data_IF_984139979157
#
_entry.id   IF_984139979157
#
_cell.length_a   1.000
_cell.length_b   1.000
_cell.length_c   1.000
_cell.angle_alpha   90.00
_cell.angle_beta   90.00
_cell.angle_gamma   90.00
#
_symmetry.space_group_name_H-M   'P 1'
#
loop_
_entity.id
_entity.type
_entity.pdbx_description
1 polymer ?
#
# COMPACT_ATOMS: atom_id res chain seq x y z
N UNK A 1 17.22 -21.35 21.89
CA UNK A 1 16.40 -20.39 21.16
C UNK A 1 16.89 -19.04 21.79
N UNK A 2 17.52 -18.21 21.34
CA UNK A 2 17.27 -16.67 21.47
C UNK A 2 16.51 -16.17 21.21
N UNK A 3 15.95 -15.50 21.94
CA UNK A 3 14.37 -14.29 21.48
C UNK A 3 14.97 -13.41 20.55
N UNK A 4 14.87 -13.40 19.26
CA UNK A 4 15.05 -12.23 18.35
C UNK A 4 15.03 -11.23 18.95
N UNK A 5 15.99 -9.81 18.66
CA UNK A 5 15.86 -8.74 18.79
C UNK A 5 14.90 -7.90 18.67
N UNK A 6 14.58 -6.62 19.08
CA UNK A 6 13.09 -6.05 19.39
C UNK A 6 13.28 -5.70 17.43
N UNK A 7 14.20 -5.65 16.98
CA UNK A 7 14.63 -5.00 14.83
C UNK A 7 14.16 -6.34 14.69
N UNK A 8 14.70 -6.90 14.39
CA UNK A 8 13.91 -8.75 14.45
C UNK A 8 12.86 -8.50 14.26
N UNK A 9 12.31 -8.65 15.37
CA UNK A 9 10.80 -8.96 15.49
C UNK A 9 9.72 -8.05 14.92
N UNK A 10 10.11 -6.45 15.13
CA UNK A 10 9.80 -5.60 14.14
C UNK A 10 9.07 -5.90 12.32
N UNK A 11 10.95 -5.82 12.25
CA UNK A 11 10.85 -6.58 10.58
C UNK A 11 9.73 -7.74 10.03
N UNK A 12 9.69 -8.85 11.23
CA UNK A 12 8.84 -10.19 11.00
C UNK A 12 7.49 -10.03 10.78
N UNK A 13 6.88 -8.57 11.80
CA UNK A 13 5.60 -8.37 11.89
C UNK A 13 5.38 -7.05 10.89
N UNK A 14 6.16 -6.46 10.41
CA UNK A 14 5.89 -5.65 9.12
C UNK A 14 5.35 -6.64 7.86
N UNK A 15 6.43 -7.65 7.99
CA UNK A 15 6.07 -8.50 7.19
C UNK A 15 5.24 -9.13 6.92
N UNK A 16 4.41 -9.43 8.28
CA UNK A 16 3.86 -10.55 8.61
C UNK A 16 3.88 -11.78 8.36
N UNK A 17 5.46 -12.50 8.43
CA UNK A 17 5.74 -13.67 8.11
C UNK A 17 5.05 -14.73 9.70
N UNK A 18 5.02 -15.54 9.18
CA UNK A 18 4.19 -16.41 9.76
C UNK A 18 5.16 -16.90 11.03
N UNK A 19 5.13 -16.96 12.02
CA UNK A 19 6.22 -17.81 13.15
C UNK A 19 6.39 -19.10 12.56
N UNK A 20 7.09 -19.46 11.75
CA UNK A 20 8.15 -20.81 11.56
C UNK A 20 8.80 -21.18 12.42
N UNK A 21 9.02 -22.48 12.28
CA UNK A 21 10.39 -22.94 12.89
C UNK A 21 11.49 -22.11 12.40
N UNK A 22 12.15 -21.89 12.81
CA UNK A 22 13.72 -21.75 11.86
C UNK A 22 14.50 -22.38 10.89
N UNK A 23 14.80 -22.14 9.86
CA UNK A 23 15.60 -22.86 9.08
C UNK A 23 16.98 -22.75 10.34
N UNK A 24 17.24 -24.14 10.09
CA UNK A 24 18.89 -24.62 11.40
C UNK A 24 19.61 -24.02 10.36
N UNK A 25 20.20 -22.68 10.42
CA UNK A 25 21.40 -23.03 9.73
C UNK A 25 22.86 -22.90 10.84
N UNK A 26 23.62 -23.48 9.66
CA UNK A 26 25.25 -24.20 10.22
C UNK A 26 26.01 -22.88 10.69
N UNK A 27 25.99 -22.02 11.37
CA UNK A 27 26.86 -20.93 11.25
C UNK A 27 28.34 -21.13 11.69
N UNK A 28 28.97 -22.22 11.94
CA UNK A 28 30.04 -22.41 11.90
C UNK A 28 30.57 -23.01 10.88
N UNK A 29 30.14 -23.85 10.32
CA UNK A 29 30.42 -24.27 8.78
C UNK A 29 30.47 -22.97 7.55
N UNK A 30 28.79 -22.22 7.78
CA UNK A 30 29.34 -20.89 6.49
C UNK A 30 30.36 -20.17 7.26
N UNK A 31 30.67 -19.62 8.48
CA UNK A 31 31.83 -19.00 9.05
C UNK A 31 33.31 -19.93 8.14
N UNK A 32 33.34 -21.18 8.51
CA UNK A 32 34.11 -21.34 8.08
C UNK A 32 34.72 -21.90 6.89
N UNK A 33 33.64 -22.12 6.25
CA UNK A 33 33.69 -21.72 4.50
C UNK A 33 34.13 -20.23 3.60
N UNK A 34 33.19 -19.43 4.37
CA UNK A 34 33.81 -17.97 3.84
C UNK A 34 34.16 -16.92 4.21
N UNK A 35 34.86 -17.55 5.49
CA UNK A 35 35.68 -16.82 6.31
C UNK A 35 35.69 -15.56 6.84
N UNK A 36 33.83 -15.19 6.43
CA UNK A 36 33.58 -13.79 7.09
C UNK A 36 32.91 -14.24 8.32
N UNK A 37 32.84 -13.06 8.84
CA UNK A 37 32.45 -12.79 10.62
C UNK A 37 30.35 -11.96 9.94
N UNK A 38 29.58 -12.08 10.61
CA UNK A 38 28.63 -12.08 10.62
C UNK A 38 28.02 -11.45 11.48
N UNK A 39 27.20 -9.75 11.41
CA UNK A 39 26.49 -9.46 12.67
C UNK A 39 25.08 -10.63 13.01
N UNK A 40 24.83 -10.50 14.22
CA UNK A 40 24.06 -11.26 15.22
C UNK A 40 22.65 -11.11 13.87
N UNK A 41 22.31 -9.66 14.24
CA UNK A 41 21.29 -9.66 13.59
C UNK A 41 20.85 -10.36 12.05
N UNK A 42 21.91 -9.93 11.50
CA UNK A 42 21.74 -10.61 10.42
C UNK A 42 21.46 -12.41 10.26
N UNK A 43 21.64 -12.96 11.53
CA UNK A 43 21.85 -14.29 11.93
C UNK A 43 20.34 -14.72 12.14
N UNK A 44 19.98 -13.87 12.66
CA UNK A 44 18.50 -13.86 13.62
C UNK A 44 17.70 -14.15 12.42
N UNK A 45 17.75 -12.85 11.36
CA UNK A 45 16.51 -12.28 10.12
C UNK A 45 16.48 -13.85 9.27
N UNK A 46 18.18 -15.06 9.34
CA UNK A 46 18.05 -15.76 7.69
C UNK A 46 18.11 -17.43 8.81
N UNK A 47 17.91 -16.99 10.01
CA UNK A 47 17.12 -18.10 10.72
C UNK A 47 15.44 -17.87 10.89
N UNK A 48 15.00 -16.84 11.23
CA UNK A 48 13.50 -16.71 11.24
C UNK A 48 13.08 -16.63 9.55
N UNK A 49 13.60 -16.36 8.26
CA UNK A 49 12.80 -16.40 7.35
C UNK A 49 13.71 -17.84 6.38
N UNK A 50 13.09 -18.58 5.71
CA UNK A 50 13.59 -19.27 4.31
C UNK A 50 14.06 -18.47 3.22
N UNK A 51 15.52 -18.84 2.76
CA UNK A 51 15.33 -18.37 1.48
C UNK A 51 14.20 -17.74 1.10
N UNK A 52 14.54 -16.78 0.25
CA UNK A 52 13.44 -15.55 -0.40
C UNK A 52 14.10 -14.10 -0.72
N UNK A 53 12.78 -13.89 -1.01
CA UNK A 53 12.73 -12.21 -1.54
C UNK A 53 12.15 -11.10 -0.51
N UNK A 54 12.27 -10.03 -0.60
CA UNK A 54 11.42 -9.19 0.23
C UNK A 54 10.68 -8.08 -1.36
N UNK A 55 9.35 -8.10 -1.36
CA UNK A 55 8.50 -7.56 -1.84
C UNK A 55 9.11 -7.56 -3.11
N UNK A 56 9.45 -8.94 -3.51
CA UNK A 56 9.89 -9.41 -5.11
C UNK A 56 11.09 -8.73 -5.70
N UNK A 57 11.68 -7.81 -4.84
CA UNK A 57 13.05 -7.23 -5.63
C UNK A 57 14.13 -7.48 -4.65
N UNK A 58 14.42 -6.87 -3.44
CA UNK A 58 15.17 -7.84 -2.52
C UNK A 58 15.55 -8.98 -2.31
N UNK A 59 16.51 -9.17 -2.72
CA UNK A 59 16.89 -10.99 -2.17
C UNK A 59 17.98 -10.91 -1.31
N UNK A 60 17.37 -11.42 -0.05
CA UNK A 60 18.60 -12.06 0.82
C UNK A 60 19.75 -13.17 0.39
N UNK A 61 20.98 -12.93 0.46
CA UNK A 61 21.75 -14.03 0.41
C UNK A 61 21.96 -14.80 1.48
N UNK A 62 21.03 -16.12 1.13
CA UNK A 62 20.58 -16.84 2.28
C UNK A 62 21.62 -17.86 2.48
N UNK A 63 21.85 -18.36 3.99
CA UNK A 63 23.19 -19.48 3.84
C UNK A 63 22.81 -20.47 3.53
N UNK A 64 20.90 -20.92 4.13
CA UNK A 64 20.31 -21.77 3.83
C UNK A 64 19.86 -22.21 2.39
N UNK A 65 20.43 -21.89 1.67
CA UNK A 65 20.08 -21.42 -0.12
C UNK A 65 20.92 -22.51 -0.78
N UNK A 66 21.99 -22.67 -0.06
CA UNK A 66 22.71 -23.70 -0.72
C UNK A 66 23.74 -24.42 0.64
N UNK A 67 24.80 -25.17 0.22
CA UNK A 67 25.73 -25.67 0.79
C UNK A 67 26.89 -24.98 1.03
N UNK A 68 27.12 -24.50 2.24
CA UNK A 68 28.52 -24.05 2.65
C UNK A 68 29.51 -23.36 1.70
N UNK A 69 29.77 -24.46 0.99
CA UNK A 69 31.24 -23.71 0.08
C UNK A 69 30.38 -23.45 -0.46
N UNK A 70 28.93 -23.77 -1.69
CA UNK A 70 28.34 -22.71 -2.71
C UNK A 70 27.99 -21.73 -2.05
N UNK A 71 27.64 -21.61 -1.24
CA UNK A 71 27.20 -20.67 -0.45
C UNK A 71 28.49 -19.30 -0.44
N UNK A 72 29.52 -19.68 -0.29
CA UNK A 72 30.79 -18.84 -0.14
C UNK A 72 31.45 -18.41 -1.64
N UNK A 73 31.15 -19.49 -2.42
CA UNK A 73 31.20 -19.40 -3.79
C UNK A 73 30.54 -17.68 -4.13
N UNK A 74 28.97 -18.02 -4.15
CA UNK A 74 28.19 -16.81 -4.06
C UNK A 74 28.53 -15.52 -3.68
N UNK A 75 28.96 -15.85 -2.73
CA UNK A 75 29.52 -14.65 -1.40
C UNK A 75 30.63 -13.87 -2.09
N UNK A 76 31.87 -14.65 -2.38
CA UNK A 76 33.37 -14.25 -2.75
C UNK A 76 32.99 -13.62 -4.16
N UNK A 77 31.91 -14.24 -5.49
CA UNK A 77 31.59 -13.80 -6.35
C UNK A 77 30.97 -12.34 -6.64
N UNK A 78 30.22 -11.73 -5.57
CA UNK A 78 30.03 -10.65 -5.31
C UNK A 78 31.02 -9.79 -4.51
N UNK A 79 31.22 -10.32 -3.77
CA UNK A 79 32.97 -9.54 -3.24
C UNK A 79 33.98 -8.99 -4.38
N UNK A 80 34.06 -9.92 -5.11
CA UNK A 80 34.57 -9.85 -6.52
C UNK A 80 34.27 -8.87 -7.33
N UNK A 81 32.82 -8.94 -7.44
CA UNK A 81 32.09 -8.11 -8.40
C UNK A 81 32.39 -6.52 -7.87
N UNK A 82 32.38 -6.24 -6.60
CA UNK A 82 32.95 -5.14 -5.78
C UNK A 82 34.42 -4.50 -5.52
N UNK A 83 35.18 -5.06 -5.78
CA UNK A 83 36.49 -4.91 -6.53
C UNK A 83 36.91 -4.74 -4.82
N UNK A 84 36.69 -5.04 -3.49
CA UNK A 84 36.82 -4.49 -2.41
C UNK A 84 36.67 -5.56 -1.20
N UNK A 85 37.91 -5.62 -0.55
CA UNK A 85 38.01 -6.89 0.23
C UNK A 85 37.27 -6.32 1.72
N UNK A 86 36.91 -5.25 2.29
CA UNK A 86 36.49 -4.83 3.31
C UNK A 86 34.87 -4.75 3.42
N UNK A 87 34.10 -5.09 1.80
CA UNK A 87 33.00 -5.40 1.91
C UNK A 87 32.39 -7.19 1.81
N UNK A 88 31.52 -6.92 2.34
CA UNK A 88 30.75 -8.91 3.30
C UNK A 88 29.34 -8.41 2.06
N UNK A 89 28.92 -9.00 0.80
CA UNK A 89 27.43 -9.10 0.27
C UNK A 89 26.67 -9.58 1.59
N UNK A 90 25.71 -9.58 1.31
CA UNK A 90 24.58 -10.15 2.14
C UNK A 90 23.01 -9.90 1.35
N UNK A 91 23.04 -8.97 0.61
CA UNK A 91 21.63 -9.21 -0.09
C UNK A 91 21.84 -8.23 -2.03
N UNK A 92 20.81 -8.82 -2.58
CA UNK A 92 21.28 -7.69 -3.96
C UNK A 92 19.87 -7.50 -4.30
N UNK A 93 19.71 -6.43 -5.12
CA UNK A 93 18.51 -5.65 -5.56
C UNK A 93 18.55 -5.82 -6.84
N UNK A 94 17.32 -6.70 -7.86
CA UNK A 94 17.23 -7.18 -9.05
C UNK A 94 18.99 -7.47 -9.60
N UNK A 95 19.81 -7.18 -10.71
CA UNK A 95 20.80 -6.75 -11.12
C UNK A 95 22.19 -5.26 -10.58
N UNK A 96 20.92 -4.44 -10.08
CA UNK A 96 21.54 -3.77 -10.60
C UNK A 96 22.48 -2.83 -8.88
N UNK A 97 21.82 -3.51 -7.42
CA UNK A 97 22.70 -3.15 -6.32
C UNK A 97 23.05 -4.46 -5.76
N UNK A 98 24.07 -4.43 -5.08
CA UNK A 98 24.65 -5.16 -4.54
C UNK A 98 24.81 -4.64 -2.90
N UNK A 99 24.15 -5.28 -1.89
CA UNK A 99 23.61 -4.52 -0.26
C UNK A 99 25.01 -5.50 0.45
N UNK A 100 26.16 -5.14 1.17
CA UNK A 100 26.85 -5.33 1.56
C UNK A 100 26.98 -4.44 3.32
N UNK A 101 27.65 -5.24 4.04
CA UNK A 101 28.30 -4.56 5.06
C UNK A 101 29.64 -4.25 4.83
N UNK A 102 30.26 -2.95 5.44
CA UNK A 102 31.80 -2.81 5.64
C UNK A 102 32.32 -3.27 6.91
N UNK A 103 33.39 -3.76 6.82
CA UNK A 103 34.19 -3.92 7.56
C UNK A 103 34.81 -2.94 8.65
N UNK A 104 34.29 -2.34 9.78
CA UNK A 104 35.18 -1.69 10.55
C UNK A 104 34.85 -1.97 11.93
N UNK A 105 36.62 -1.96 12.34
CA UNK A 105 36.95 -2.57 13.29
C UNK A 105 36.52 -4.11 13.87
N UNK A 106 36.24 -4.54 15.21
CA UNK A 106 36.11 -6.08 15.41
C UNK A 106 35.13 -6.70 15.73
N UNK A 107 33.51 -5.51 15.94
CA UNK A 107 32.60 -6.01 15.93
C UNK A 107 31.71 -6.33 14.94
N UNK A 108 31.36 -7.18 14.45
CA UNK A 108 30.61 -6.95 13.42
C UNK A 108 28.71 -6.56 13.53
N UNK A 109 28.41 -6.65 14.37
CA UNK A 109 27.08 -5.41 14.75
C UNK A 109 27.44 -3.97 14.29
N UNK A 110 28.50 -3.19 14.63
CA UNK A 110 28.54 -2.50 14.59
C UNK A 110 28.63 -1.81 12.82
N UNK A 111 29.11 -2.39 12.20
CA UNK A 111 29.46 -2.47 10.85
C UNK A 111 28.75 -1.91 10.19
N UNK A 112 28.25 -0.45 9.10
CA UNK A 112 27.25 0.01 8.60
C UNK A 112 27.21 -1.31 7.35
N UNK A 113 25.60 -0.77 6.92
CA UNK A 113 25.23 -1.49 5.95
C UNK A 113 25.62 -0.25 3.92
N UNK A 114 26.45 -0.93 3.51
CA UNK A 114 26.70 -0.23 1.77
C UNK A 114 25.63 -0.44 0.84
N UNK A 115 24.73 0.34 0.48
CA UNK A 115 24.21 0.06 -1.16
C UNK A 115 25.81 0.31 -1.85
N UNK A 116 25.83 -0.71 -2.48
CA UNK A 116 26.60 -0.58 -4.39
C UNK A 116 25.48 -0.74 -5.19
N UNK A 117 26.06 0.47 -6.01
CA UNK A 117 25.69 0.01 -7.84
C UNK A 117 26.75 -1.02 -8.08
N UNK A 118 26.01 -2.18 -8.75
CA UNK A 118 27.06 -3.00 -9.72
C UNK A 118 27.33 -2.70 -10.85
N UNK A 119 27.10 -1.44 -11.31
CA UNK A 119 27.51 -0.62 -12.62
C UNK A 119 28.50 0.52 -12.71
N UNK A 120 28.59 0.56 -11.73
CA UNK A 120 29.33 1.72 -11.47
C UNK A 120 30.02 1.81 -9.68
N UNK A 121 31.01 3.25 -9.65
CA UNK A 121 31.65 3.36 -8.26
C UNK A 121 30.28 3.69 -6.96
N UNK A 122 29.14 4.07 -7.57
CA UNK A 122 28.39 4.13 -6.70
C UNK A 122 28.45 3.61 -5.76
N UNK A 123 28.26 4.49 -3.73
CA UNK A 123 28.21 3.56 -3.13
C UNK A 123 27.88 4.32 -1.61
N UNK A 124 26.74 3.89 -1.00
CA UNK A 124 26.22 5.08 0.20
C UNK A 124 26.04 4.26 1.60
N UNK A 125 26.54 4.58 2.30
CA UNK A 125 26.61 4.23 3.61
C UNK A 125 25.55 4.58 4.59
N UNK A 126 24.71 3.55 4.95
CA UNK A 126 23.76 3.91 6.09
C UNK A 126 24.29 2.88 7.29
N UNK A 127 23.77 4.16 8.44
CA UNK A 127 24.45 3.80 9.78
C UNK A 127 22.89 2.93 10.55
N UNK A 128 22.78 1.53 9.40
CA UNK A 128 21.43 0.94 10.13
C UNK A 128 21.98 -0.29 10.60
N UNK A 129 21.59 -0.79 11.32
CA UNK A 129 21.72 -2.66 11.35
C UNK A 129 20.57 -3.57 10.41
N UNK A 130 21.01 -4.41 9.67
CA UNK A 130 20.28 -5.99 8.74
C UNK A 130 19.30 -5.33 8.76
N UNK A 131 18.40 -5.73 9.82
CA UNK A 131 16.75 -5.35 9.94
C UNK A 131 16.23 -3.95 9.90
N UNK A 132 17.05 -3.43 10.62
CA UNK A 132 16.78 -1.70 10.44
C UNK A 132 16.98 -0.71 9.08
N UNK A 133 18.13 -1.42 8.20
CA UNK A 133 17.89 -1.02 6.83
C UNK A 133 17.18 -1.75 6.23
N UNK A 134 16.65 -3.21 6.28
CA UNK A 134 15.84 -3.90 5.59
C UNK A 134 14.09 -3.16 5.71
N UNK A 135 14.21 -3.08 7.15
CA UNK A 135 12.99 -2.03 7.30
C UNK A 135 12.77 -0.49 6.94
N UNK A 136 13.50 -0.21 6.73
CA UNK A 136 13.39 1.38 6.14
C UNK A 136 13.28 1.05 4.30
N UNK A 137 13.70 -0.21 3.77
CA UNK A 137 13.36 -0.24 2.44
C UNK A 137 11.84 -0.37 1.94
N UNK A 138 11.84 -0.86 3.50
CA UNK A 138 10.25 -1.95 2.94
C UNK A 138 9.15 -0.44 3.07
N UNK A 139 9.42 1.13 4.05
CA UNK A 139 8.62 1.66 4.57
C UNK A 139 8.72 2.75 3.58
N UNK A 140 6.62 2.97 3.50
CA UNK A 140 6.99 4.05 2.49
C UNK A 140 6.38 5.72 3.09
N UNK A 141 7.23 6.71 2.61
CA UNK A 141 8.62 7.06 1.54
C UNK A 141 9.54 6.43 2.35
N UNK A 142 10.83 5.51 1.34
CA UNK A 142 11.47 5.09 2.31
C UNK A 142 12.83 5.73 2.46
N UNK A 143 13.24 6.31 3.30
CA UNK A 143 14.26 6.97 3.44
C UNK A 143 15.54 6.36 2.87
N UNK A 144 15.99 5.36 1.75
CA UNK A 144 17.01 4.27 1.53
C UNK A 144 16.81 5.32 0.25
N UNK A 145 17.37 6.51 -0.56
CA UNK A 145 17.35 7.27 -1.62
C UNK A 145 17.08 6.74 -3.15
N UNK A 146 18.21 5.67 -2.94
CA UNK A 146 18.66 4.72 -4.29
C UNK A 146 17.75 3.80 -4.32
N UNK A 147 16.79 3.28 -3.36
CA UNK A 147 15.85 2.05 -3.39
C UNK A 147 14.46 2.80 -3.78
N UNK A 148 14.48 4.19 -4.01
CA UNK A 148 13.21 4.92 -3.91
C UNK A 148 12.06 4.30 -4.45
N UNK A 149 12.73 4.22 -5.96
CA UNK A 149 12.05 3.67 -7.71
C UNK A 149 11.40 2.44 -7.23
N UNK A 150 12.23 1.42 -6.35
CA UNK A 150 11.66 -0.09 -6.10
C UNK A 150 10.98 -0.21 -5.13
N UNK A 151 10.73 0.59 -4.05
CA UNK A 151 10.68 0.72 -2.96
C UNK A 151 9.00 0.74 -2.62
N UNK A 152 9.05 1.63 -3.33
CA UNK A 152 7.47 2.33 -3.57
C UNK A 152 6.56 1.63 -4.76
N UNK A 153 7.25 0.81 -5.48
CA UNK A 153 6.27 0.03 -6.12
C UNK A 153 5.79 -0.93 -5.66
N UNK A 154 5.79 -1.36 -4.79
CA UNK A 154 5.25 -3.11 -4.20
C UNK A 154 4.87 -2.66 -2.49
N UNK A 155 3.92 -2.41 -2.84
CA UNK A 155 3.15 -2.36 -1.59
C UNK A 155 1.63 -3.00 -1.68
N UNK A 156 1.48 -3.46 -0.27
CA UNK A 156 1.87 -3.59 0.96
C UNK A 156 3.48 -4.56 1.51
N UNK A 157 4.04 -4.43 2.06
CA UNK A 157 5.75 -4.87 2.57
C UNK A 157 5.32 -6.58 2.53
N UNK A 158 5.88 -7.47 2.18
CA UNK A 158 5.64 -8.86 1.50
C UNK A 158 7.22 -9.71 1.61
N UNK A 159 6.80 -10.70 1.81
CA UNK A 159 8.26 -12.02 1.79
C UNK A 159 7.49 -12.93 0.94
N UNK A 160 8.54 -13.25 0.09
CA UNK A 160 8.44 -14.57 -1.01
C UNK A 160 9.15 -15.55 -0.87
N UNK A 161 9.35 -17.21 0.30
CA UNK A 161 10.02 -17.88 0.25
C UNK A 161 10.43 -18.62 -1.01
N UNK A 162 11.47 -19.30 -1.68
CA UNK A 162 11.66 -20.00 -2.48
C UNK A 162 10.74 -20.99 -2.65
N UNK A 163 10.39 -22.01 -1.62
CA UNK A 163 9.62 -22.79 -1.56
C UNK A 163 8.28 -22.43 -1.64
N UNK A 164 7.97 -21.40 -2.17
CA UNK A 164 6.64 -20.45 -2.17
C UNK A 164 5.56 -20.39 -1.39
N UNK A 165 6.28 -20.94 -0.06
CA UNK A 165 5.70 -19.49 1.34
C UNK A 165 5.59 -18.31 0.70
N UNK A 166 4.65 -17.51 1.50
CA UNK A 166 4.25 -16.38 1.31
C UNK A 166 3.87 -15.53 2.67
N UNK A 167 4.21 -14.38 3.31
CA UNK A 167 3.88 -13.37 4.05
C UNK A 167 2.47 -13.60 3.80
N UNK A 168 1.60 -13.58 5.08
CA UNK A 168 0.44 -13.72 5.14
C UNK A 168 0.16 -12.32 4.85
N UNK A 169 -0.92 -12.38 4.00
CA UNK A 169 -1.76 -10.97 2.79
C UNK A 169 -1.83 -9.93 3.81
N UNK A 170 -1.20 -8.88 3.67
CA UNK A 170 -2.07 -7.56 3.95
C UNK A 170 -3.12 -7.88 4.76
N UNK A 171 -3.96 -7.69 5.57
CA UNK A 171 -5.38 -7.42 5.92
C UNK A 171 -4.92 -6.04 5.21
N UNK A 172 -6.19 -5.58 4.81
CA UNK A 172 -6.31 -3.64 4.68
C UNK A 172 -5.97 -3.04 5.90
N UNK A 173 -4.98 -2.15 6.28
CA UNK A 173 -4.79 -1.21 7.11
C UNK A 173 -5.62 -0.87 7.11
N UNK A 174 -6.41 -0.67 8.62
CA UNK A 174 -7.85 0.01 8.94
C UNK A 174 -7.50 1.56 8.74
N UNK A 175 -6.26 2.06 9.08
CA UNK A 175 -5.67 3.35 9.76
C UNK A 175 -4.96 4.05 7.99
N UNK A 176 -4.77 3.17 7.16
CA UNK A 176 -4.08 3.87 5.74
C UNK A 176 -4.98 4.87 5.21
N UNK A 177 -6.26 5.26 5.19
CA UNK A 177 -6.63 5.91 4.29
C UNK A 177 -6.80 7.53 5.41
N UNK A 178 -6.89 7.04 6.61
CA UNK A 178 -6.99 7.81 7.95
C UNK A 178 -5.35 8.88 7.94
N UNK A 179 -4.10 7.91 7.93
CA UNK A 179 -3.38 8.83 7.82
C UNK A 179 -3.05 9.95 6.72
N UNK A 180 -3.76 8.96 5.55
CA UNK A 180 -3.78 10.14 4.13
C UNK A 180 -4.57 11.56 4.44
N UNK A 181 -5.81 11.24 5.05
CA UNK A 181 -6.52 12.78 5.77
C UNK A 181 -5.98 13.34 7.09
N UNK A 182 -5.05 12.98 8.15
CA UNK A 182 -4.54 13.20 8.52
C UNK A 182 -3.63 15.28 8.33
N UNK A 183 -3.61 15.55 8.70
CA UNK A 183 -3.22 16.87 8.72
C UNK A 183 -3.65 18.18 7.88
N UNK A 184 -4.78 17.78 7.00
CA UNK A 184 -5.31 18.42 5.83
C UNK A 184 -6.89 18.95 6.34
N UNK A 185 -6.88 19.95 6.68
CA UNK A 185 -8.07 20.62 7.09
C UNK A 185 -9.10 20.30 6.34
N UNK A 186 -10.43 19.62 6.21
CA UNK A 186 -11.65 19.80 5.45
C UNK A 186 -12.04 21.34 5.36
N UNK A 187 -12.48 21.59 4.50
CA UNK A 187 -13.35 22.95 3.97
C UNK A 187 -14.68 22.01 4.55
N UNK A 188 -15.49 22.83 5.54
CA UNK A 188 -16.58 22.16 6.24
C UNK A 188 -18.22 21.59 5.48
N UNK A 189 -18.77 21.17 6.21
CA UNK A 189 -20.00 20.56 5.17
C UNK A 189 -20.62 21.77 4.29
N UNK A 190 -20.64 21.47 3.01
CA UNK A 190 -20.38 21.96 1.94
C UNK A 190 -21.78 21.51 0.91
N UNK A 191 -22.45 22.75 0.66
CA UNK A 191 -23.54 21.43 0.15
C UNK A 191 -23.96 22.72 -1.25
N UNK A 192 -23.35 22.28 -2.39
CA UNK A 192 -23.31 22.88 -3.60
C UNK A 192 -24.32 22.90 -4.72
N UNK A 193 -25.70 22.48 -4.22
CA UNK A 193 -26.38 21.68 -4.91
C UNK A 193 -27.16 22.68 -6.15
N UNK A 194 -27.24 23.58 -5.54
CA UNK A 194 -28.00 25.32 -6.16
C UNK A 194 -27.13 25.22 -7.71
N UNK A 195 -25.95 25.52 -6.77
CA UNK A 195 -24.83 26.28 -8.13
C UNK A 195 -24.75 25.55 -8.69
N UNK A 196 -24.62 23.80 -8.35
CA UNK A 196 -24.59 22.73 -9.60
C UNK A 196 -26.12 22.32 -10.50
N UNK A 197 -26.87 22.71 -10.07
CA UNK A 197 -27.82 22.70 -10.77
C UNK A 197 -28.12 23.74 -12.02
N UNK A 198 -27.74 25.02 -12.19
CA UNK A 198 -27.28 25.76 -13.31
C UNK A 198 -26.21 25.21 -14.19
N UNK A 199 -25.13 24.17 -13.66
CA UNK A 199 -23.87 24.03 -15.00
C UNK A 199 -24.28 22.31 -15.43
N UNK A 200 -25.97 21.52 -14.88
CA UNK A 200 -25.67 20.14 -15.17
C UNK A 200 -27.38 20.14 -15.55
N UNK A 201 -27.32 18.58 -16.79
CA UNK A 201 -28.59 18.58 -16.93
C UNK A 201 -29.63 17.42 -15.77
N UNK A 202 -30.26 18.05 -15.50
CA UNK A 202 -30.90 16.67 -14.31
C UNK A 202 -31.77 15.81 -14.95
N UNK A 203 -31.66 14.45 -14.34
CA UNK A 203 -32.04 13.69 -14.95
C UNK A 203 -32.42 12.92 -13.95
N UNK A 204 -33.80 13.01 -13.63
CA UNK A 204 -34.79 12.76 -12.62
C UNK A 204 -35.18 11.25 -12.46
N UNK A 205 -35.28 10.89 -11.88
CA UNK A 205 -35.41 9.26 -11.23
C UNK A 205 -36.35 9.16 -11.36
N UNK A 206 -36.61 8.09 -12.25
CA UNK A 206 -38.13 7.49 -12.48
C UNK A 206 -38.73 6.91 -11.22
N UNK A 207 -38.76 7.12 -9.78
CA UNK A 207 -39.37 6.65 -8.44
C UNK A 207 -40.92 6.12 -8.73
N UNK A 208 -41.38 5.45 -8.77
CA UNK A 208 -42.55 5.17 -8.75
C UNK A 208 -43.59 4.90 -7.19
N UNK A 209 -42.93 6.36 -6.74
CA UNK A 209 -43.24 6.43 -4.78
C UNK A 209 -42.70 5.16 -3.98
N UNK A 210 -41.91 5.76 -2.96
CA UNK A 210 -42.58 6.82 -1.98
C UNK A 210 -41.85 8.33 -1.66
N UNK A 211 -41.91 8.87 -1.08
CA UNK A 211 -41.74 10.26 -0.57
C UNK A 211 -39.73 9.70 0.14
N UNK A 212 -38.87 10.35 -0.40
CA UNK A 212 -37.40 10.78 -0.35
C UNK A 212 -37.17 9.89 0.71
N UNK A 213 -37.39 10.14 2.09
CA UNK A 213 -37.15 9.99 3.48
C UNK A 213 -37.38 8.02 3.29
N UNK A 214 -38.71 7.35 2.49
CA UNK A 214 -38.14 6.11 2.41
C UNK A 214 -37.19 5.45 1.98
N UNK A 215 -37.03 6.24 0.46
CA UNK A 215 -35.95 5.80 -0.22
C UNK A 215 -34.59 5.80 0.45
N UNK A 216 -34.31 6.79 1.33
CA UNK A 216 -32.84 7.15 1.84
C UNK A 216 -32.80 6.08 3.21
N UNK A 217 -33.66 5.81 3.60
CA UNK A 217 -34.31 4.24 4.88
C UNK A 217 -33.65 3.47 4.44
N UNK A 218 -34.46 3.13 3.38
CA UNK A 218 -33.89 1.76 2.81
C UNK A 218 -32.37 1.51 2.54
N UNK A 219 -31.94 2.74 1.92
CA UNK A 219 -30.85 2.92 1.23
C UNK A 219 -29.48 2.56 2.52
N UNK A 220 -29.74 3.51 3.51
CA UNK A 220 -29.26 2.90 5.12
C UNK A 220 -29.79 1.95 5.41
N UNK A 221 -30.51 1.35 5.18
CA UNK A 221 -30.63 -0.20 5.40
C UNK A 221 -29.48 -1.21 5.02
N UNK A 222 -29.58 -0.88 3.57
CA UNK A 222 -28.84 -1.61 2.92
C UNK A 222 -27.08 -1.53 2.81
N UNK A 223 -26.97 -0.16 2.81
CA UNK A 223 -25.37 0.28 3.61
C UNK A 223 -24.93 0.17 4.90
N UNK A 224 -25.94 0.31 5.57
CA UNK A 224 -25.27 0.51 7.25
C UNK A 224 -24.97 2.03 7.63
N UNK A 225 -25.01 2.71 6.68
CA UNK A 225 -24.87 4.56 7.12
C UNK A 225 -25.89 5.45 6.22
N UNK A 226 -25.89 6.53 6.51
CA UNK A 226 -26.63 6.93 6.13
C UNK A 226 -25.87 7.98 5.44
N UNK A 227 -25.74 8.57 4.01
CA UNK A 227 -25.33 9.02 3.10
C UNK A 227 -25.48 10.58 3.23
N UNK A 228 -24.25 11.09 2.62
CA UNK A 228 -23.89 12.58 3.43
C UNK A 228 -25.21 13.35 3.06
N UNK A 229 -25.39 14.47 4.19
CA UNK A 229 -26.50 15.40 3.49
C UNK A 229 -26.75 15.77 2.06
N UNK A 230 -25.19 16.45 2.32
CA UNK A 230 -25.08 17.24 0.72
C UNK A 230 -25.30 16.38 -0.49
N UNK A 231 -24.96 14.82 -0.52
CA UNK A 231 -25.59 14.19 -1.61
C UNK A 231 -26.95 13.38 -1.71
N UNK A 232 -27.84 13.54 -0.21
CA UNK A 232 -28.84 13.45 -0.64
C UNK A 232 -30.08 14.44 -1.06
N UNK A 233 -29.47 15.70 -1.20
CA UNK A 233 -29.75 16.77 -1.58
C UNK A 233 -29.49 16.95 -2.94
N UNK A 234 -28.46 16.53 -3.35
CA UNK A 234 -28.31 16.66 -4.63
C UNK A 234 -28.85 15.34 -5.61
N UNK A 235 -29.02 14.57 -4.98
CA UNK A 235 -29.95 13.20 -5.28
C UNK A 235 -31.62 13.72 -5.84
N UNK A 236 -31.80 14.21 -4.61
CA UNK A 236 -33.35 14.50 -4.38
C UNK A 236 -34.12 15.56 -5.18
N UNK A 237 -32.62 16.62 -6.13
CA UNK A 237 -33.18 17.72 -7.19
C UNK A 237 -32.43 17.48 -8.22
N UNK A 238 -31.51 16.96 -8.30
CA UNK A 238 -31.10 16.79 -9.38
C UNK A 238 -31.08 15.40 -10.23
N UNK A 239 -31.04 13.78 -9.57
CA UNK A 239 -31.40 12.79 -10.11
C UNK A 239 -29.98 12.04 -10.32
N UNK A 240 -30.18 11.46 -11.36
CA UNK A 240 -29.06 10.23 -12.30
C UNK A 240 -28.54 10.99 -12.65
N UNK A 241 -27.54 11.86 -12.60
CA UNK A 241 -26.62 12.83 -13.48
C UNK A 241 -24.81 11.77 -13.83
N UNK A 242 -24.69 13.14 -14.88
CA UNK A 242 -22.96 13.08 -15.57
C UNK A 242 -22.69 14.70 -15.17
N UNK A 243 -21.63 14.76 -14.61
CA UNK A 243 -20.96 15.96 -14.55
C UNK A 243 -19.36 15.62 -14.88
N UNK A 244 -19.20 16.14 -15.95
CA UNK A 244 -17.78 15.90 -16.44
C UNK A 244 -17.41 14.51 -16.60
N UNK A 245 -16.82 14.37 -16.45
CA UNK A 245 -16.45 12.60 -16.74
C UNK A 245 -16.89 11.71 -15.24
N UNK A 246 -17.59 11.87 -14.67
CA UNK A 246 -18.22 11.73 -13.53
C UNK A 246 -19.34 11.33 -13.45
N UNK A 247 -20.04 10.05 -13.39
CA UNK A 247 -21.48 9.66 -13.16
C UNK A 247 -21.71 9.03 -11.88
N UNK A 248 -23.22 10.03 -11.90
CA UNK A 248 -23.31 9.79 -9.91
C UNK A 248 -24.02 8.71 -10.13
N UNK A 249 -23.62 7.72 -8.35
CA UNK A 249 -24.89 6.86 -8.53
C UNK A 249 -26.33 6.80 -7.79
N UNK A 250 -27.49 6.81 -8.49
CA UNK A 250 -28.26 7.29 -7.82
C UNK A 250 -29.35 6.01 -7.50
N UNK A 251 -30.40 5.84 -6.16
CA UNK A 251 -30.65 4.89 -6.18
C UNK A 251 -31.81 4.69 -6.92
N UNK A 252 -32.16 3.31 -7.01
CA UNK A 252 -32.87 2.79 -8.54
C UNK A 252 -32.71 3.70 -9.83
N UNK A 253 -31.49 4.16 -10.29
CA UNK A 253 -30.99 4.67 -10.93
C UNK A 253 -29.92 3.78 -12.03
N UNK A 254 -29.76 4.44 -13.64
CA UNK A 254 -28.93 3.37 -14.13
C UNK A 254 -27.98 3.27 -14.04
N UNK A 255 -26.87 3.78 -12.83
CA UNK A 255 -26.09 3.69 -12.13
C UNK A 255 -26.70 3.15 -10.77
N UNK A 256 -27.00 2.49 -10.43
CA UNK A 256 -26.94 2.47 -9.05
C UNK A 256 -26.17 2.17 -8.44
N UNK A 257 -26.89 3.26 -7.11
CA UNK A 257 -25.87 3.23 -5.82
C UNK A 257 -25.57 2.59 -4.79
N UNK A 258 -26.91 1.64 -4.40
CA UNK A 258 -26.52 0.60 -3.72
C UNK A 258 -25.35 -1.08 -4.47
N UNK A 259 -25.78 -1.13 -5.81
CA UNK A 259 -25.51 -2.16 -6.91
C UNK A 259 -23.67 -1.32 -6.56
N UNK A 260 -23.41 -0.47 -7.12
CA UNK A 260 -21.91 -0.20 -7.32
C UNK A 260 -21.07 -0.10 -6.02
N UNK A 261 -21.58 0.20 -5.16
CA UNK A 261 -20.55 -0.39 -3.47
C UNK A 261 -20.86 -1.51 -3.53
N UNK A 262 -21.82 -2.71 -3.85
CA UNK A 262 -21.71 -3.95 -3.56
C UNK A 262 -20.66 -4.44 -4.60
N UNK A 263 -20.55 -3.87 -5.70
CA UNK A 263 -19.76 -4.80 -7.15
C UNK A 263 -18.14 -3.84 -6.79
N UNK A 264 -17.85 -2.81 -6.10
CA UNK A 264 -16.68 -2.80 -5.34
C UNK A 264 -15.93 -3.37 -4.04
N UNK A 265 -17.22 -3.71 -3.63
CA UNK A 265 -17.24 -4.70 -2.11
C UNK A 265 -16.05 -6.31 -2.94
N UNK A 266 -17.00 -6.87 -3.79
CA UNK A 266 -16.97 -7.72 -4.09
C UNK A 266 -15.20 -7.97 -4.75
N UNK A 267 -15.59 -6.88 -5.97
CA UNK A 267 -14.14 -6.74 -6.47
C UNK A 267 -13.29 -6.73 -5.60
N UNK A 268 -12.68 -5.92 -4.47
CA UNK A 268 -11.86 -6.04 -3.54
C UNK A 268 -11.46 -7.29 -3.08
N UNK A 269 -12.50 -7.74 -2.40
CA UNK A 269 -12.75 -9.20 -1.94
C UNK A 269 -12.05 -9.92 -3.14
N UNK A 270 -12.18 -10.16 -4.05
CA UNK A 270 -11.59 -10.81 -4.88
C UNK A 270 -10.27 -10.50 -5.55
N UNK A 271 -9.79 -9.28 -5.59
CA UNK A 271 -8.28 -8.83 -5.60
C UNK A 271 -7.55 -9.28 -4.17
N UNK A 272 -8.23 -9.23 -3.13
CA UNK A 272 -7.29 -9.50 -1.72
C UNK A 272 -7.09 -10.95 -1.82
N UNK A 273 -8.15 -11.75 -2.24
CA UNK A 273 -7.67 -13.12 -2.62
C UNK A 273 -6.88 -13.87 -3.69
N UNK A 274 -6.41 -13.16 -4.19
CA UNK A 274 -5.20 -12.83 -5.13
C UNK A 274 -4.28 -12.29 -5.26
N UNK A 275 -4.02 -11.78 -3.74
CA UNK A 275 -2.86 -11.24 -3.25
C UNK A 275 -2.72 -9.62 -3.70
N UNK A 276 -3.39 -9.26 -4.35
CA UNK A 276 -4.00 -7.70 -4.42
C UNK A 276 -5.00 -6.12 -4.10
N UNK A 277 -5.61 -6.01 -4.58
CA UNK A 277 -6.26 -4.88 -4.29
C UNK A 277 -5.54 -3.43 -3.33
N UNK A 278 -6.44 -2.27 -2.93
CA UNK A 278 -6.35 -1.35 -2.30
C UNK A 278 -5.92 -1.89 -0.99
N UNK A 279 -4.66 -1.16 -0.35
CA UNK A 279 -4.06 -0.80 0.77
C UNK A 279 -4.30 -0.89 2.18
N UNK A 280 -5.61 -0.03 1.94
CA UNK A 280 -7.02 0.45 2.67
C UNK A 280 -8.02 -0.18 2.69
N UNK A 281 -8.60 -0.22 4.20
CA UNK A 281 -10.37 -0.58 4.30
C UNK A 281 -11.35 -0.64 2.63
N UNK A 282 -12.04 -0.74 2.70
CA UNK A 282 -13.49 -0.70 1.57
C UNK A 282 -14.69 -0.67 2.39
N UNK A 283 -15.52 -0.26 2.50
CA UNK A 283 -16.91 -0.46 3.47
C UNK A 283 -17.52 -1.30 3.01
N UNK A 284 -17.97 -2.34 3.92
CA UNK A 284 -18.27 -1.96 5.45
C UNK A 284 -17.36 -2.10 6.33
N UNK A 285 -16.09 -2.52 5.70
CA UNK A 285 -14.77 -2.19 6.84
C UNK A 285 -14.73 -1.57 7.56
N UNK A 286 -14.12 -1.31 8.72
CA UNK A 286 -13.88 0.03 9.36
C UNK A 286 -13.67 1.03 8.49
N UNK A 287 -13.75 2.28 8.50
CA UNK A 287 -12.84 3.23 8.42
C UNK A 287 -12.62 2.87 6.69
N UNK A 288 -13.68 2.28 6.02
CA UNK A 288 -13.20 1.71 5.06
C UNK A 288 -13.88 2.86 3.67
N UNK A 289 -13.56 3.03 2.48
CA UNK A 289 -13.97 3.85 1.77
C UNK A 289 -15.23 3.57 1.01
N UNK A 290 -16.32 4.54 0.49
CA UNK A 290 -17.90 4.08 0.18
C UNK A 290 -17.61 4.53 -1.30
N UNK A 291 -18.19 3.84 -2.34
CA UNK A 291 -17.94 4.20 -3.84
C UNK A 291 -19.64 4.82 -4.02
N UNK A 292 -19.68 5.97 -4.10
CA UNK A 292 -20.97 6.56 -4.93
C UNK A 292 -21.04 7.31 -6.02
N UNK A 293 -19.89 7.17 -7.10
CA UNK A 293 -19.82 7.32 -8.95
C UNK A 293 -18.84 6.74 -9.58
N UNK A 294 -18.54 6.86 -10.76
CA UNK A 294 -17.46 6.31 -11.35
C UNK A 294 -17.34 7.58 -12.55
N UNK A 295 -15.76 6.73 -12.46
CA UNK A 295 -15.37 8.36 -13.21
C UNK A 295 -15.58 7.44 -15.10
N UNK A 296 -15.07 7.86 -16.10
CA UNK A 296 -15.11 7.61 -17.30
C UNK A 296 -13.91 7.42 -17.28
N UNK A 297 -13.59 6.00 -18.67
CA UNK A 297 -12.20 4.93 -18.24
C UNK A 297 -12.09 3.85 -16.96
N UNK A 298 -12.90 4.17 -16.11
CA UNK A 298 -13.52 3.01 -15.45
C UNK A 298 -13.10 3.46 -14.21
N UNK A 299 -12.49 4.46 -13.41
CA UNK A 299 -12.35 4.92 -12.12
C UNK A 299 -13.76 4.76 -10.97
N UNK A 300 -13.00 5.06 -10.01
CA UNK A 300 -13.86 5.11 -8.77
C UNK A 300 -13.85 6.58 -8.21
N UNK A 301 -15.09 6.75 -7.70
CA UNK A 301 -15.72 8.18 -6.96
C UNK A 301 -16.22 7.68 -5.45
N UNK A 302 -15.13 7.88 -4.78
CA UNK A 302 -15.63 7.27 -3.14
C UNK A 302 -15.56 8.44 -1.88
N UNK A 303 -16.63 8.38 -1.22
CA UNK A 303 -16.36 8.82 0.31
C UNK A 303 -15.08 8.24 1.09
N UNK A 304 -14.63 8.69 1.74
CA UNK A 304 -13.29 8.48 2.69
C UNK A 304 -14.71 8.51 4.12
N UNK A 305 -15.15 7.73 4.61
CA UNK A 305 -15.76 7.25 6.26
C UNK A 305 -15.12 7.62 7.25
N UNK A 306 -14.03 8.58 6.74
CA UNK A 306 -12.89 9.24 8.20
C UNK A 306 -13.50 9.36 9.47
N UNK A 307 -14.54 10.25 9.39
CA UNK A 307 -15.51 10.27 11.03
C UNK A 307 -17.07 9.45 10.86
N UNK A 308 -17.47 9.59 12.77
CA UNK A 308 -18.51 8.93 12.25
C UNK A 308 -19.63 10.19 12.22
N UNK A 309 -19.18 11.07 11.30
CA UNK A 309 -20.20 12.45 10.67
C UNK A 309 -20.02 12.83 9.24
N UNK A 310 -20.93 11.98 8.56
CA UNK A 310 -21.36 11.85 7.38
C UNK A 310 -21.01 13.16 6.17
N UNK A 311 -21.78 14.15 7.09
CA UNK A 311 -21.81 15.83 6.97
C UNK A 311 -19.91 15.66 6.19
N UNK A 312 -19.02 15.09 6.97
CA UNK A 312 -17.46 15.45 6.88
C UNK A 312 -16.80 14.57 6.07
N UNK A 313 -17.15 13.66 5.07
CA UNK A 313 -16.89 12.55 4.55
C UNK A 313 -15.92 13.52 3.00
N UNK A 314 -14.62 13.20 3.41
CA UNK A 314 -14.10 14.18 1.78
C UNK A 314 -14.13 12.92 0.52
N UNK A 315 -14.10 13.32 -0.21
CA UNK A 315 -14.14 12.63 -1.81
C UNK A 315 -12.58 12.17 -1.87
N UNK A 316 -12.24 10.88 -2.14
CA UNK A 316 -11.30 10.19 -2.88
C UNK A 316 -11.05 9.55 -4.06
N UNK A 317 -10.78 9.78 -4.98
CA UNK A 317 -11.24 9.57 -6.43
C UNK A 317 -9.96 8.32 -6.73
N UNK A 318 -9.91 6.58 -7.02
CA UNK A 318 -9.35 5.99 -7.23
C UNK A 318 -9.11 5.74 -9.31
N UNK A 319 -8.33 5.54 -9.57
CA UNK A 319 -8.19 4.49 -10.61
C UNK A 319 -8.45 3.72 -10.83
N UNK A 320 -8.89 2.47 -11.89
CA UNK A 320 -9.89 1.30 -12.29
C UNK A 320 -8.79 -0.15 -11.60
N UNK A 321 -7.56 0.66 -11.24
CA UNK A 321 -7.33 -1.09 -10.13
C UNK A 321 -7.23 -0.53 -8.55
N UNK A 322 -7.50 0.25 -8.22
CA UNK A 322 -7.60 0.70 -6.89
C UNK A 322 -6.36 1.00 -6.65
N UNK A 323 -4.96 1.38 -7.97
CA UNK A 323 -3.67 1.65 -7.09
C UNK A 323 -3.26 2.67 -6.89
N UNK A 324 -3.85 3.45 -7.59
CA UNK A 324 -3.53 4.95 -7.45
C UNK A 324 -4.72 5.73 -7.08
N UNK A 325 -4.61 6.61 -5.79
CA UNK A 325 -5.63 7.48 -5.70
C UNK A 325 -5.66 8.68 -5.84
N UNK A 326 -6.72 9.95 -5.03
CA UNK A 326 -6.29 10.91 -4.96
C UNK A 326 -7.27 11.79 -3.69
N UNK A 327 -7.19 12.38 -2.97
CA UNK A 327 -8.10 12.42 -1.86
C UNK A 327 -8.33 14.23 -2.27
N UNK A 328 -9.53 14.47 -2.13
CA UNK A 328 -10.22 15.91 -2.28
C UNK A 328 -11.09 16.13 -0.78
N UNK A 329 -10.58 17.13 -0.08
CA UNK A 329 -10.87 17.41 1.10
C UNK A 329 -12.45 18.39 0.65
N UNK A 330 -12.93 17.34 -0.05
CA UNK A 330 -14.73 18.36 -0.07
C UNK A 330 -15.51 17.49 -0.19
N UNK A 331 -17.02 18.14 -0.02
CA UNK A 331 -18.21 17.05 -0.31
C UNK A 331 -18.35 16.83 -1.11
N UNK A 332 -19.68 16.09 -1.83
CA UNK A 332 -19.28 15.28 -2.90
C UNK A 332 -19.95 16.44 -3.70
N UNK A 333 -21.19 17.66 -3.23
CA UNK A 333 -21.67 18.40 -4.31
C UNK A 333 -20.62 19.30 -4.81
N UNK A 334 -19.64 20.16 -3.69
CA UNK A 334 -18.60 20.48 -3.85
C UNK A 334 -17.21 20.15 -4.80
N UNK A 335 -16.96 19.29 -4.90
CA UNK A 335 -16.23 17.82 -5.95
C UNK A 335 -16.74 18.27 -7.30
N UNK A 336 -18.17 17.76 -7.32
CA UNK A 336 -18.92 18.15 -8.57
C UNK A 336 -18.96 19.36 -9.01
N UNK A 337 -19.23 20.07 -8.57
CA UNK A 337 -19.15 21.71 -8.76
C UNK A 337 -17.82 22.37 -9.45
N UNK A 338 -16.32 21.67 -8.77
CA UNK A 338 -15.30 21.83 -9.05
C UNK A 338 -15.09 21.39 -10.23
N UNK A 339 -15.39 19.96 -10.71
CA UNK A 339 -15.53 18.85 -12.09
C UNK A 339 -16.19 20.30 -13.24
N UNK A 340 -17.58 20.91 -12.78
CA UNK A 340 -17.86 21.03 -13.85
C UNK A 340 -17.36 22.56 -14.13
N UNK A 341 -16.97 23.22 -13.45
CA UNK A 341 -16.46 24.44 -13.41
C UNK A 341 -14.60 24.48 -13.84
N UNK A 342 -14.37 23.85 -13.83
CA UNK A 342 -12.95 23.44 -14.01
C UNK A 342 -12.53 22.53 -14.91
N UNK A 343 -12.24 23.08 -16.34
CA UNK A 343 -11.91 21.94 -17.28
C UNK A 343 -10.43 21.22 -17.34
N UNK A 344 -9.37 22.17 -16.73
CA UNK A 344 -7.93 21.70 -16.28
C UNK A 344 -8.00 20.34 -15.12
N UNK A 345 -9.41 20.30 -14.53
CA UNK A 345 -8.84 19.43 -13.39
C UNK A 345 -8.66 18.23 -14.15
N UNK A 346 -7.56 17.10 -13.05
CA UNK A 346 -6.78 16.29 -13.62
C UNK A 346 -7.78 15.29 -13.77
N UNK A 347 -9.13 15.06 -13.90
CA UNK A 347 -9.96 14.00 -14.77
C UNK A 347 -10.88 14.64 -15.55
N UNK A 348 -10.88 15.92 -16.34
CA UNK A 348 -11.71 16.76 -17.02
C UNK A 348 -11.27 16.81 -18.27
N UNK A 349 -10.28 15.96 -18.67
CA UNK A 349 -10.61 15.68 -19.85
C UNK A 349 -10.08 14.10 -20.63
#
# INVERSE_FOLDING_TARGET
>A
MTTPSAATAALLELIRWPVSAPAAVDWAAVQSATGARYPAEFREVAEALPPGQFQTFLSLLHPAGFPPDEYADEIHGYAQMLGEPDLVPWAVVGMDYVIAWRIEGDDPDAWPVVVCDSRGPGRVVHRLSTAGFLRAVLTVPTPVEELTFVAEAQQPPSYVANDGRTSAPAGPDEEHWNREAEGRELLGPEDCVDELRDLVTPAPITITVPRWYTVWSQVQGKIGWPPPPDYKHLIEELGAIKVGPVTVAAPGGPVDLVKTYDKLRRRVVKQRAAGGGPAGTVWPEPRGVMRWGDLEGGGHVCWLTYKKRPEFWPVIVFDAELSRHRLHMMSASRFLLEVATNPEHPWGG
#
